data_IF_471892517488
#
_entry.id   IF_471892517488
#
_cell.length_a   1.000
_cell.length_b   1.000
_cell.length_c   1.000
_cell.angle_alpha   90.00
_cell.angle_beta   90.00
_cell.angle_gamma   90.00
#
_symmetry.space_group_name_H-M   'P 1'
#
loop_
_entity.id
_entity.type
_entity.pdbx_description
1 polymer ?
#
# COMPACT_ATOMS: atom_id res chain seq x y z
N UNK A 1 -0.96 -16.88 -6.54
CA UNK A 1 -0.05 -15.47 -6.93
C UNK A 1 1.29 -15.98 -6.20
N UNK A 2 2.79 -15.80 -6.82
CA UNK A 2 3.61 -16.48 -6.50
C UNK A 2 4.02 -15.57 -5.57
N UNK A 3 3.93 -14.21 -5.22
CA UNK A 3 4.22 -13.68 -4.50
C UNK A 3 3.25 -13.80 -3.10
N UNK A 4 2.17 -14.09 -2.93
CA UNK A 4 1.67 -14.58 -1.65
C UNK A 4 2.26 -15.92 -0.97
N UNK A 5 2.65 -16.67 -2.06
CA UNK A 5 3.23 -18.10 -1.98
C UNK A 5 4.66 -17.86 -1.72
N UNK A 6 5.50 -16.69 -1.28
CA UNK A 6 6.83 -16.49 -1.11
C UNK A 6 7.47 -16.71 -2.00
N UNK A 7 7.18 -16.95 -3.14
CA UNK A 7 8.37 -17.31 -4.06
C UNK A 7 8.52 -16.25 -4.96
N UNK A 8 8.95 -15.06 -4.33
CA UNK A 8 9.69 -13.65 -4.77
C UNK A 8 10.19 -13.76 -6.58
N UNK A 9 11.30 -14.59 -6.50
CA UNK A 9 12.12 -14.46 -7.61
C UNK A 9 10.61 -14.80 -9.04
N UNK A 10 10.47 -15.82 -8.83
CA UNK A 10 9.03 -16.11 -10.34
C UNK A 10 7.94 -14.63 -10.21
N UNK A 11 7.35 -14.02 -8.73
CA UNK A 11 6.82 -12.81 -8.74
C UNK A 11 7.44 -11.78 -9.23
N UNK A 12 9.10 -11.50 -9.49
CA UNK A 12 9.34 -9.94 -10.03
C UNK A 12 9.71 -10.82 -11.53
N UNK A 13 10.04 -11.61 -12.04
CA UNK A 13 10.30 -12.08 -13.18
C UNK A 13 8.96 -11.65 -13.69
N UNK A 14 7.89 -12.41 -13.92
CA UNK A 14 6.76 -12.25 -13.97
C UNK A 14 6.07 -10.53 -13.93
N UNK A 15 6.33 -10.08 -12.99
CA UNK A 15 5.89 -8.51 -13.22
C UNK A 15 6.56 -7.72 -13.99
N UNK A 16 7.99 -7.85 -14.23
CA UNK A 16 9.17 -7.68 -15.30
C UNK A 16 8.77 -7.52 -16.89
N UNK A 17 7.74 -9.30 -16.94
CA UNK A 17 7.63 -9.52 -18.33
C UNK A 17 6.11 -8.81 -18.45
N UNK A 18 5.23 -8.86 -17.14
CA UNK A 18 3.76 -8.00 -17.79
C UNK A 18 4.26 -6.89 -18.34
N UNK A 19 5.29 -6.06 -17.52
CA UNK A 19 5.42 -4.44 -17.43
C UNK A 19 5.98 -4.18 -19.09
N UNK A 20 6.63 -5.09 -19.38
CA UNK A 20 7.39 -4.90 -20.82
C UNK A 20 6.48 -5.19 -22.26
N UNK A 21 5.76 -6.36 -21.69
CA UNK A 21 4.93 -6.83 -22.31
C UNK A 21 3.36 -5.68 -23.16
N UNK A 22 3.15 -4.87 -21.58
CA UNK A 22 2.72 -3.45 -22.09
C UNK A 22 2.52 -2.54 -21.42
N UNK A 23 3.60 -1.85 -21.97
CA UNK A 23 4.49 -0.37 -21.46
C UNK A 23 3.74 0.57 -21.46
N UNK A 24 2.93 0.51 -22.49
CA UNK A 24 1.74 1.69 -22.80
C UNK A 24 0.65 1.48 -21.97
N UNK A 25 0.48 0.93 -20.99
CA UNK A 25 -0.87 0.17 -20.28
C UNK A 25 -0.50 0.93 -18.96
N UNK A 26 -0.59 1.79 -18.36
CA UNK A 26 -0.42 2.45 -17.23
C UNK A 26 -1.14 1.70 -15.77
N UNK A 27 -1.94 0.84 -16.53
CA UNK A 27 -2.74 -0.60 -15.15
C UNK A 27 -1.69 -1.24 -14.78
N UNK A 28 -1.12 -2.24 -16.11
CA UNK A 28 -0.25 -3.17 -16.00
C UNK A 28 0.90 -2.78 -15.33
N UNK A 29 1.59 -1.20 -15.75
CA UNK A 29 2.71 -0.58 -15.11
C UNK A 29 2.55 -0.39 -13.37
N UNK A 30 1.16 0.44 -13.04
CA UNK A 30 1.27 0.46 -11.49
C UNK A 30 1.30 -0.97 -10.90
N UNK A 31 0.42 -1.37 -11.54
CA UNK A 31 0.07 -3.22 -10.78
C UNK A 31 1.73 -3.68 -10.98
N UNK A 32 2.35 -3.98 -11.67
CA UNK A 32 3.73 -4.30 -11.63
C UNK A 32 4.97 -3.94 -10.69
N UNK A 33 4.54 -2.53 -10.42
CA UNK A 33 5.11 -1.69 -9.75
C UNK A 33 5.27 -2.14 -8.51
N UNK A 34 3.13 -2.10 -8.07
CA UNK A 34 3.17 -2.22 -6.49
C UNK A 34 3.71 -4.01 -6.20
N UNK A 35 3.58 -4.53 -7.59
CA UNK A 35 4.30 -6.35 -6.85
C UNK A 35 6.07 -6.41 -6.94
N UNK A 36 6.28 -5.46 -7.57
CA UNK A 36 7.87 -5.98 -7.03
C UNK A 36 8.42 -4.91 -5.95
N UNK A 37 7.51 -3.61 -5.80
CA UNK A 37 7.62 -3.10 -4.59
C UNK A 37 7.55 -4.16 -3.21
N UNK A 38 6.59 -5.02 -3.38
CA UNK A 38 6.08 -5.77 -2.36
C UNK A 38 7.62 -7.30 -2.27
N UNK A 39 8.01 -7.55 -3.68
CA UNK A 39 9.12 -8.06 -3.84
C UNK A 39 10.23 -7.72 -3.36
N UNK A 40 10.48 -6.72 -2.89
CA UNK A 40 12.03 -6.13 -2.32
C UNK A 40 12.69 -5.71 -3.35
N UNK A 41 11.88 -4.78 -4.51
CA UNK A 41 12.25 -4.10 -5.49
C UNK A 41 11.79 -2.69 -5.31
N UNK A 42 12.33 -1.90 -4.59
CA UNK A 42 11.77 -0.79 -4.15
C UNK A 42 12.00 0.49 -5.48
N UNK A 43 13.69 0.56 -6.08
CA UNK A 43 14.04 1.47 -6.97
C UNK A 43 13.01 1.03 -8.22
N UNK A 44 13.37 -0.47 -8.63
CA UNK A 44 12.71 -0.39 -9.78
C UNK A 44 10.84 -0.28 -9.73
N UNK A 45 10.53 -0.44 -8.92
CA UNK A 45 8.83 -0.42 -8.38
C UNK A 45 8.50 1.50 -8.79
N UNK A 46 9.87 1.98 -7.94
CA UNK A 46 9.26 3.63 -7.89
C UNK A 46 9.69 3.91 -9.51
N UNK A 47 10.21 3.89 -10.77
CA UNK A 47 10.60 3.79 -11.54
C UNK A 47 9.23 3.68 -12.76
N UNK A 48 8.72 2.57 -12.00
CA UNK A 48 7.90 2.12 -13.27
C UNK A 48 6.50 2.50 -12.61
N UNK A 49 6.70 2.81 -11.19
CA UNK A 49 5.14 3.85 -11.21
C UNK A 49 5.18 5.34 -11.22
N UNK A 50 6.31 5.83 -11.86
CA UNK A 50 6.44 7.11 -12.22
C UNK A 50 6.22 6.78 -14.10
N UNK A 51 6.56 6.22 -14.47
CA UNK A 51 6.60 5.66 -16.01
C UNK A 51 4.30 5.49 -15.89
N UNK A 52 3.95 5.20 -15.39
CA UNK A 52 2.60 4.81 -15.67
C UNK A 52 1.89 6.58 -15.56
N UNK A 53 2.42 7.38 -14.73
CA UNK A 53 2.04 8.63 -14.84
C UNK A 53 2.33 9.35 -16.07
N UNK A 54 3.47 8.90 -16.79
CA UNK A 54 3.77 9.42 -17.84
C UNK A 54 2.97 9.31 -18.95
N UNK A 55 2.66 7.80 -19.07
CA UNK A 55 2.06 7.32 -20.11
C UNK A 55 0.38 7.55 -20.30
N UNK A 56 -0.50 7.56 -18.79
CA UNK A 56 -1.81 8.26 -18.31
C UNK A 56 -1.98 8.99 -18.72
N UNK A 57 -3.59 9.59 -19.82
CA UNK A 57 -4.39 10.74 -19.74
C UNK A 57 -4.97 11.07 -18.40
N UNK A 58 -4.96 10.43 -16.94
CA UNK A 58 -5.34 10.44 -16.32
C UNK A 58 -4.98 9.33 -14.82
N UNK A 59 -4.87 9.63 -13.70
CA UNK A 59 -4.47 9.24 -13.05
C UNK A 59 -6.06 8.56 -12.08
N UNK A 60 -6.76 7.32 -12.28
CA UNK A 60 -8.10 7.35 -11.92
C UNK A 60 -7.84 7.29 -10.40
N UNK A 61 -8.51 7.80 -9.16
CA UNK A 61 -8.39 7.22 -7.99
C UNK A 61 -8.26 5.60 -7.72
N UNK A 62 -8.27 4.63 -8.42
CA UNK A 62 -7.94 3.37 -8.25
C UNK A 62 -6.30 3.06 -8.60
N UNK A 63 -5.66 3.73 -9.51
CA UNK A 63 -4.37 3.68 -10.03
C UNK A 63 -3.30 3.97 -8.71
N UNK A 64 -4.14 5.76 -8.19
CA UNK A 64 -3.25 6.93 -7.29
C UNK A 64 -3.19 5.81 -5.65
N UNK A 65 -4.46 4.55 -5.79
CA UNK A 65 -4.44 3.63 -4.33
C UNK A 65 -3.62 2.98 -4.47
N UNK A 66 -3.05 2.05 -5.78
CA UNK A 66 -1.50 1.48 -5.60
C UNK A 66 -0.28 2.24 -5.60
N UNK A 67 -0.35 3.43 -6.14
CA UNK A 67 0.85 4.12 -6.32
C UNK A 67 1.10 4.59 -4.48
N UNK A 68 -0.10 5.25 -4.09
CA UNK A 68 0.47 5.07 -2.03
C UNK A 68 1.02 3.82 -1.36
N UNK A 69 0.79 2.86 -1.88
CA UNK A 69 1.03 1.62 -1.63
C UNK A 69 2.81 1.58 -1.99
N UNK A 70 2.90 1.73 -3.06
CA UNK A 70 4.63 2.06 -4.17
C UNK A 70 4.97 2.74 -3.24
N UNK A 71 4.45 3.89 -2.47
CA UNK A 71 5.32 5.06 -2.20
C UNK A 71 5.79 4.86 -0.85
N UNK A 72 4.51 4.25 0.22
CA UNK A 72 4.89 3.96 1.54
C UNK A 72 5.92 2.76 1.87
N UNK A 73 6.02 1.92 0.58
CA UNK A 73 7.54 0.61 0.61
C UNK A 73 8.72 1.33 0.09
N UNK A 74 8.56 2.31 -0.66
CA UNK A 74 9.88 3.22 -1.01
C UNK A 74 10.32 4.27 -0.33
N UNK A 75 9.44 4.63 0.94
CA UNK A 75 9.32 5.47 2.12
C UNK A 75 9.07 6.83 1.93
N UNK A 76 8.92 7.23 0.28
CA UNK A 76 7.72 8.43 -0.08
C UNK A 76 6.90 8.84 0.86
N UNK A 77 6.84 9.08 2.03
CA UNK A 77 5.55 9.40 3.11
C UNK A 77 4.81 10.93 2.51
N UNK A 78 5.24 11.27 2.05
CA UNK A 78 4.85 12.90 1.25
C UNK A 78 3.91 12.44 0.30
N UNK A 79 4.59 11.88 -0.56
CA UNK A 79 4.20 11.30 -2.04
C UNK A 79 2.76 10.36 -1.79
N UNK A 80 2.94 9.10 -0.64
CA UNK A 80 2.09 8.25 -0.42
C UNK A 80 0.90 9.22 0.31
N UNK A 81 0.55 9.86 1.01
CA UNK A 81 0.04 10.66 1.40
C UNK A 81 -0.71 11.65 0.40
N UNK A 82 0.06 12.27 -0.22
CA UNK A 82 -1.08 12.86 -1.84
C UNK A 82 -1.96 11.71 -2.37
N UNK A 83 -1.04 10.94 -2.61
CA UNK A 83 -1.60 9.80 -3.89
C UNK A 83 -2.85 8.73 -2.63
N UNK A 84 -2.85 9.12 -1.73
CA UNK A 84 -4.04 8.73 -0.37
C UNK A 84 -5.47 9.12 -0.81
N UNK A 85 -4.97 10.34 -0.41
CA UNK A 85 -5.73 11.67 -0.67
C UNK A 85 -6.78 11.74 -1.63
N UNK A 86 -6.09 11.79 -2.83
CA UNK A 86 -6.21 11.94 -4.33
C UNK A 86 -7.03 10.15 -5.01
N UNK A 87 -6.84 9.69 -3.73
CA UNK A 87 -7.48 8.25 -4.15
C UNK A 87 -8.82 8.04 -3.57
N UNK A 88 -9.26 9.41 -2.95
CA UNK A 88 -10.53 9.04 -2.05
C UNK A 88 -11.21 7.90 -1.77
N UNK A 89 -10.04 7.23 -0.74
CA UNK A 89 -10.65 5.88 -0.14
C UNK A 89 -11.25 5.32 -1.41
N UNK A 90 -10.89 4.88 -2.26
CA UNK A 90 -11.60 4.11 -3.21
C UNK A 90 -11.35 2.41 -2.88
N UNK A 91 -10.19 2.28 -2.09
CA UNK A 91 -10.14 1.20 -1.30
C UNK A 91 -10.16 1.41 0.03
N UNK A 92 -10.31 0.82 1.16
CA UNK A 92 -10.61 0.98 2.29
C UNK A 92 -9.25 0.79 2.99
N UNK A 93 -8.04 -0.51 2.65
CA UNK A 93 -6.95 -0.53 3.32
C UNK A 93 -5.97 0.93 3.02
N UNK A 94 -5.90 1.71 2.08
CA UNK A 94 -4.94 3.17 1.67
C UNK A 94 -5.45 3.89 2.97
N UNK A 95 -6.23 4.35 3.24
CA UNK A 95 -5.98 5.08 4.67
C UNK A 95 -5.36 4.30 6.07
N UNK A 96 -5.29 3.29 5.76
CA UNK A 96 -3.82 2.34 6.88
C UNK A 96 -2.28 2.73 6.33
N UNK A 97 -2.14 2.80 4.51
CA UNK A 97 -0.82 3.85 4.65
C UNK A 97 -0.35 4.83 4.77
N UNK A 98 -1.80 5.65 4.53
CA UNK A 98 -1.72 6.86 4.69
C UNK A 98 -1.67 7.54 6.07
N UNK A 99 -2.33 6.45 7.41
CA UNK A 99 -2.32 7.10 8.54
C UNK A 99 -0.47 6.76 8.90
N UNK A 100 0.16 5.21 8.46
CA UNK A 100 1.13 5.04 8.94
C UNK A 100 2.65 6.04 8.59
N UNK A 101 1.70 6.94 7.07
CA UNK A 101 2.87 7.62 6.37
C UNK A 101 3.13 8.61 7.65
N UNK A 102 1.61 9.64 7.98
CA UNK A 102 1.36 10.58 8.45
C UNK A 102 2.33 10.28 9.96
N UNK A 103 2.06 9.59 10.48
CA UNK A 103 3.10 8.76 11.74
C UNK A 103 4.64 9.11 11.70
N UNK A 104 5.20 8.50 10.81
CA UNK A 104 6.54 8.40 10.48
C UNK A 104 6.67 9.99 10.26
N UNK A 105 5.96 10.83 9.62
CA UNK A 105 6.13 12.43 9.56
C UNK A 105 5.53 13.13 11.04
N UNK A 106 5.81 12.74 12.08
CA UNK A 106 5.08 13.20 13.40
C UNK A 106 3.85 13.84 13.05
N UNK A 107 3.26 13.80 12.02
CA UNK A 107 1.72 14.37 12.07
C UNK A 107 0.46 13.88 12.98
N UNK A 108 1.05 14.12 14.29
CA UNK A 108 0.01 13.02 14.81
C UNK A 108 -1.29 13.02 14.76
N UNK A 109 -1.84 14.04 15.44
CA UNK A 109 -3.52 13.98 14.80
C UNK A 109 -4.03 13.74 13.40
N UNK A 110 -3.35 13.98 12.40
CA UNK A 110 -3.94 13.61 11.12
C UNK A 110 -4.02 11.98 11.19
N UNK A 111 -2.59 11.57 11.85
CA UNK A 111 -1.67 9.66 11.63
C UNK A 111 -3.58 9.32 12.36
N UNK A 112 -3.84 9.46 13.80
CA UNK A 112 -4.54 9.16 14.21
C UNK A 112 -6.02 9.21 13.58
N UNK A 113 -6.61 10.44 13.11
CA UNK A 113 -7.98 10.57 12.44
C UNK A 113 -8.18 9.75 11.41
N UNK A 114 -6.73 10.01 10.24
CA UNK A 114 -6.90 8.50 9.18
C UNK A 114 -7.03 6.92 9.44
N UNK A 115 -6.19 6.91 10.68
CA UNK A 115 -6.37 5.96 11.28
C UNK A 115 -8.02 5.37 12.11
N UNK A 116 -8.69 6.14 12.41
CA UNK A 116 -9.66 5.71 13.26
C UNK A 116 -10.99 5.60 11.68
N UNK A 117 -10.86 6.02 10.68
CA UNK A 117 -10.90 6.11 9.27
C UNK A 117 -10.61 4.73 8.58
N UNK A 118 -9.87 4.32 8.81
CA UNK A 118 -9.52 3.12 8.55
C UNK A 118 -10.60 2.43 9.00
N UNK A 119 -9.99 2.03 10.58
CA UNK A 119 -11.01 1.42 11.75
C UNK A 119 -12.52 1.33 11.23
N UNK A 120 -12.64 1.74 10.82
CA UNK A 120 -14.26 2.17 10.87
C UNK A 120 -14.86 2.02 9.26
N UNK A 121 -13.76 2.34 8.40
CA UNK A 121 -14.49 1.69 7.17
C UNK A 121 -14.09 0.14 7.34
N UNK A 122 -13.25 -0.49 7.66
CA UNK A 122 -12.27 -1.92 8.04
C UNK A 122 -13.84 -2.85 8.52
N UNK A 123 -13.97 -2.15 9.11
CA UNK A 123 -15.52 -2.82 10.37
C UNK A 123 -16.63 -2.94 9.83
N UNK A 124 -16.85 -1.29 8.96
CA UNK A 124 -18.11 -1.89 8.36
C UNK A 124 -18.17 -2.84 6.93
N UNK A 125 -16.88 -3.05 6.83
CA UNK A 125 -17.12 -4.11 5.52
C UNK A 125 -16.44 -5.38 5.65
N UNK A 126 -16.25 -5.80 7.20
CA UNK A 126 -15.47 -7.41 7.73
C UNK A 126 -16.72 -8.69 7.33
N UNK A 127 -16.48 -9.31 6.63
CA UNK A 127 -16.87 -10.45 6.29
C UNK A 127 -16.45 -11.68 7.49
N UNK A 128 -15.75 -11.60 8.43
CA UNK A 128 -15.12 -12.88 9.34
C UNK A 128 -16.32 -12.38 10.64
N UNK A 129 -15.75 -13.11 11.84
CA UNK A 129 -16.77 -13.15 13.42
C UNK A 129 -17.40 -12.00 13.35
N UNK A 130 -18.30 -11.36 13.75
CA UNK A 130 -18.96 -10.29 13.93
C UNK A 130 -18.32 -9.35 14.83
N UNK A 131 -17.90 -8.04 14.69
CA UNK A 131 -17.68 -7.12 15.30
C UNK A 131 -15.90 -7.49 15.89
N UNK A 132 -14.95 -7.29 14.45
CA UNK A 132 -13.55 -7.36 14.80
C UNK A 132 -12.67 -6.26 16.32
N UNK A 133 -12.25 -6.78 16.73
CA UNK A 133 -11.34 -5.61 17.63
C UNK A 133 -10.37 -4.88 16.87
N UNK A 134 -9.78 -3.38 17.06
CA UNK A 134 -8.86 -3.07 16.45
C UNK A 134 -7.88 -3.55 16.01
N UNK A 135 -7.14 -4.83 17.01
CA UNK A 135 -5.92 -5.11 16.87
C UNK A 135 -6.23 -6.26 16.09
N UNK A 136 -7.47 -6.93 15.52
CA UNK A 136 -7.62 -8.04 14.54
C UNK A 136 -7.40 -7.25 13.49
N UNK A 137 -8.42 -6.47 13.14
CA UNK A 137 -7.87 -5.29 12.10
C UNK A 137 -6.85 -5.20 11.67
N UNK A 138 -6.04 -4.83 12.58
CA UNK A 138 -4.41 -4.71 12.28
C UNK A 138 -4.03 -5.42 11.77
N UNK A 139 -3.74 -6.64 13.17
CA UNK A 139 -3.36 -7.93 12.34
C UNK A 139 -3.71 -8.57 11.20
N UNK A 140 -4.99 -8.41 10.44
CA UNK A 140 -5.39 -8.26 9.35
C UNK A 140 -4.41 -7.91 8.17
N UNK A 141 -4.50 -6.50 8.67
CA UNK A 141 -3.86 -5.46 7.23
C UNK A 141 -2.09 -6.33 7.14
N UNK A 142 -1.53 -5.97 8.25
CA UNK A 142 -0.20 -6.49 8.63
C UNK A 142 -0.10 -7.90 7.71
N UNK A 143 -0.93 -9.04 7.39
CA UNK A 143 -0.81 -10.31 6.77
C UNK A 143 -1.42 -10.05 5.17
N UNK A 144 -2.39 -9.20 5.05
CA UNK A 144 -3.05 -9.05 3.80
C UNK A 144 -2.04 -8.98 2.53
N UNK A 145 -0.46 -8.60 2.89
CA UNK A 145 0.49 -8.67 1.69
C UNK A 145 1.41 -8.63 1.85
N UNK A 146 1.99 -9.35 0.53
CA UNK A 146 3.45 -10.34 0.35
C UNK A 146 4.62 -9.11 0.67
N UNK A 147 4.80 -8.35 1.67
CA UNK A 147 5.83 -7.48 2.10
C UNK A 147 7.23 -8.49 2.63
N UNK A 148 8.13 -8.76 1.13
CA UNK A 148 9.59 -9.50 1.45
C UNK A 148 10.26 -9.18 2.10
N UNK A 149 10.53 -7.80 2.21
CA UNK A 149 11.23 -6.81 3.17
C UNK A 149 10.76 -6.56 4.61
N UNK A 150 11.08 -6.91 5.71
CA UNK A 150 10.74 -6.83 6.87
C UNK A 150 10.70 -5.69 7.50
N UNK A 151 11.85 -5.04 6.82
CA UNK A 151 11.99 -3.47 7.37
C UNK A 151 10.90 -2.77 7.17
N UNK A 152 9.91 -3.09 6.02
CA UNK A 152 9.40 -2.16 5.04
C UNK A 152 7.87 -2.77 6.50
N UNK A 153 7.63 -3.96 6.31
CA UNK A 153 7.02 -4.61 7.51
C UNK A 153 6.61 -4.09 8.44
N UNK A 154 8.03 -3.53 9.44
CA UNK A 154 8.00 -3.21 10.58
C UNK A 154 7.52 -1.39 10.22
N UNK A 155 7.88 -1.14 9.43
CA UNK A 155 7.81 0.52 9.33
C UNK A 155 6.29 0.59 8.92
N UNK A 156 5.24 -0.42 8.47
CA UNK A 156 4.00 -0.45 8.26
C UNK A 156 3.50 -0.33 9.85
N UNK A 157 3.72 -1.61 10.44
CA UNK A 157 3.29 -1.84 11.71
C UNK A 157 3.63 -0.42 12.56
N UNK A 158 4.60 -0.28 12.31
CA UNK A 158 4.99 0.88 13.44
C UNK A 158 4.68 2.25 13.61
N UNK A 159 3.99 2.55 12.08
CA UNK A 159 3.50 3.47 11.52
C UNK A 159 1.79 3.49 12.09
N UNK A 160 1.49 2.22 12.34
CA UNK A 160 0.01 2.11 12.71
C UNK A 160 0.04 2.55 14.17
N UNK A 161 0.92 1.37 14.97
CA UNK A 161 0.82 2.01 16.43
C UNK A 161 1.17 3.27 16.59
N UNK A 162 1.90 3.77 15.93
CA UNK A 162 2.23 5.15 16.41
C UNK A 162 0.81 6.25 15.70
N UNK A 163 0.13 5.89 14.93
CA UNK A 163 -1.04 6.02 14.39
C UNK A 163 -1.94 5.68 15.76
N UNK A 164 -1.81 5.45 16.63
CA UNK A 164 -2.70 4.76 17.92
C UNK A 164 -3.83 3.62 17.47
N UNK A 165 -3.46 2.59 16.68
CA UNK A 165 -3.63 1.30 15.89
C UNK A 165 -3.02 0.39 17.25
N UNK A 166 -3.60 -0.27 18.00
CA UNK A 166 -2.86 -1.09 18.66
C UNK A 166 -2.49 -2.99 17.59
N UNK A 167 -1.41 -3.03 17.81
CA UNK A 167 -0.59 -4.11 16.64
C UNK A 167 -0.04 -4.50 17.94
N UNK A 168 -0.52 -5.96 17.75
CA UNK A 168 0.00 -7.39 19.09
C UNK A 168 0.53 -8.29 18.05
#
# INVERSE_FOLDING_TARGET
>A
SYAMNASYDKAILNYRLAGQLNENDPWTLVSSALGLAYCGEPEEAASLSAQALTVGLSSSPLHLAYRAGVLFICGDYEACIEAASLSKDTIGYVSAWKSAALAHLKRDNEARSEAQKFLQITRKNWRGSSNPSDAEIARWLLHCFPIRDQKVWNRLRDGLLLAGVPVE
#
